data_IF_702668790071
#
_entry.id   IF_702668790071
#
_cell.length_a   1.000
_cell.length_b   1.000
_cell.length_c   1.000
_cell.angle_alpha   90.00
_cell.angle_beta   90.00
_cell.angle_gamma   90.00
#
_symmetry.space_group_name_H-M   'P 1'
#
loop_
_entity.id
_entity.type
_entity.pdbx_description
1 polymer ?
#
# COMPACT_ATOMS: atom_id res chain seq x y z
N UNK A 1 -8.43 35.84 -7.45
CA UNK A 1 -8.12 34.33 -8.15
C UNK A 1 -6.22 34.31 -7.95
N UNK A 2 -5.75 33.34 -7.89
CA UNK A 2 -4.41 33.39 -7.98
C UNK A 2 -3.41 33.21 -9.14
N UNK A 3 -2.67 34.21 -9.42
CA UNK A 3 -2.03 34.58 -10.71
C UNK A 3 -1.06 33.11 -11.15
N UNK A 4 -1.25 32.65 -10.42
CA UNK A 4 -0.21 30.91 -10.72
C UNK A 4 -0.56 30.37 -11.63
N UNK A 5 0.22 29.80 -12.95
CA UNK A 5 -0.71 28.73 -13.63
C UNK A 5 -0.88 28.04 -13.15
N UNK A 6 -2.11 27.59 -13.46
CA UNK A 6 -2.82 26.14 -13.00
C UNK A 6 -3.88 26.50 -11.58
N UNK A 7 -3.83 27.37 -11.13
CA UNK A 7 -4.24 28.01 -9.84
C UNK A 7 -5.98 27.43 -9.96
N UNK A 8 -6.37 28.00 -10.90
CA UNK A 8 -7.95 27.62 -11.46
C UNK A 8 -8.36 26.35 -12.02
N UNK A 9 -7.31 25.74 -12.49
CA UNK A 9 -7.80 24.18 -12.58
C UNK A 9 -7.66 23.55 -11.33
N UNK A 10 -6.78 23.45 -10.43
CA UNK A 10 -6.76 23.10 -9.00
C UNK A 10 -7.80 23.25 -8.27
N UNK A 11 -8.21 24.85 -7.87
CA UNK A 11 -9.21 24.73 -7.48
C UNK A 11 -10.20 24.29 -7.82
N UNK A 12 -11.04 24.18 -9.46
CA UNK A 12 -11.79 23.16 -9.96
C UNK A 12 -11.86 22.04 -9.81
N UNK A 13 -11.06 21.49 -9.09
CA UNK A 13 -10.44 20.07 -9.06
C UNK A 13 -10.42 19.58 -7.74
N UNK A 14 -10.54 20.85 -6.60
CA UNK A 14 -10.63 19.93 -5.04
C UNK A 14 -11.86 20.98 -4.92
N UNK A 15 -12.74 21.54 -5.34
CA UNK A 15 -14.11 21.85 -5.20
C UNK A 15 -15.12 20.98 -5.93
N UNK A 16 -14.76 20.30 -7.04
CA UNK A 16 -15.58 19.32 -7.64
C UNK A 16 -15.33 17.71 -6.93
N UNK A 17 -14.38 17.77 -6.07
CA UNK A 17 -13.84 16.28 -5.13
C UNK A 17 -15.15 16.71 -3.98
N UNK A 18 -15.52 17.77 -3.68
CA UNK A 18 -16.90 17.59 -2.48
C UNK A 18 -17.91 17.42 -3.61
N UNK A 19 -18.02 17.63 -4.62
CA UNK A 19 -19.36 16.68 -5.40
C UNK A 19 -19.31 15.65 -5.21
N UNK A 20 -18.10 14.61 -5.60
CA UNK A 20 -18.10 13.44 -5.83
C UNK A 20 -17.55 12.59 -4.62
N UNK A 21 -17.63 13.31 -3.46
CA UNK A 21 -17.16 13.01 -1.63
C UNK A 21 -18.50 12.71 -1.80
N UNK A 22 -19.79 13.91 -1.60
CA UNK A 22 -20.91 13.59 -1.46
C UNK A 22 -21.71 12.49 -1.92
N UNK A 23 -21.09 12.12 -3.89
CA UNK A 23 -21.77 10.96 -4.22
C UNK A 23 -21.29 9.67 -3.57
N UNK A 24 -19.99 9.28 -3.44
CA UNK A 24 -19.89 8.03 -2.86
C UNK A 24 -19.72 7.68 -1.47
N UNK A 25 -20.31 8.82 -0.83
CA UNK A 25 -20.66 8.77 0.82
C UNK A 25 -22.19 8.40 0.62
N UNK A 26 -22.77 9.30 0.26
CA UNK A 26 -24.48 8.96 0.25
C UNK A 26 -24.74 7.85 -0.47
N UNK A 27 -24.27 7.37 -1.66
CA UNK A 27 -24.52 6.15 -1.95
C UNK A 27 -24.60 4.73 -1.19
N UNK A 28 -23.13 4.58 -0.71
CA UNK A 28 -23.41 3.79 0.76
C UNK A 28 -24.17 3.98 1.41
N UNK A 29 -24.52 5.25 1.87
CA UNK A 29 -25.58 5.23 2.61
C UNK A 29 -26.82 4.85 2.56
N UNK A 30 -27.28 5.38 1.54
CA UNK A 30 -28.69 4.98 0.96
C UNK A 30 -28.78 3.73 0.12
N UNK A 31 -27.68 2.89 -0.33
CA UNK A 31 -27.69 1.33 -0.88
C UNK A 31 -27.76 0.82 0.46
N UNK A 32 -27.48 0.96 1.72
CA UNK A 32 -27.35 0.42 3.16
C UNK A 32 -28.48 0.57 3.75
N UNK A 33 -28.88 1.55 4.19
CA UNK A 33 -30.17 2.22 4.74
C UNK A 33 -31.39 2.07 4.59
N UNK A 34 -31.61 2.82 3.15
CA UNK A 34 -32.62 3.31 2.37
C UNK A 34 -33.27 2.15 0.92
N UNK A 35 -32.13 1.74 0.86
CA UNK A 35 -32.57 0.68 -0.42
C UNK A 35 -33.35 -0.65 -0.35
N UNK A 36 -34.04 -1.01 -1.28
CA UNK A 36 -34.12 -2.75 -1.12
C UNK A 36 -33.42 -3.25 -0.80
N UNK A 37 -33.76 -4.44 0.49
CA UNK A 37 -33.07 -5.29 0.94
C UNK A 37 -32.61 -6.26 -0.05
N UNK A 38 -31.62 -6.67 -0.26
CA UNK A 38 -30.65 -7.47 -1.54
C UNK A 38 -30.53 -8.89 -0.54
N UNK A 39 -30.90 -9.17 0.84
CA UNK A 39 -30.52 -10.34 1.29
C UNK A 39 -31.49 -11.16 1.29
N UNK A 40 -31.54 -13.08 1.55
CA UNK A 40 -32.34 -13.48 2.08
C UNK A 40 -33.44 -13.34 3.09
N UNK A 41 -34.96 -13.72 3.52
CA UNK A 41 -35.92 -13.15 4.83
C UNK A 41 -35.23 -14.04 5.95
N UNK A 42 -34.26 -15.00 5.67
CA UNK A 42 -33.71 -15.36 7.21
C UNK A 42 -32.48 -15.01 7.77
N UNK A 43 -31.37 -13.91 7.01
CA UNK A 43 -30.76 -13.13 7.11
C UNK A 43 -31.28 -12.27 7.86
N UNK A 44 -32.31 -11.33 7.63
CA UNK A 44 -33.03 -10.32 7.92
C UNK A 44 -33.37 -10.13 9.28
N UNK A 45 -34.09 -11.48 10.00
CA UNK A 45 -34.99 -12.23 10.68
C UNK A 45 -33.57 -11.91 11.70
N UNK A 46 -32.47 -12.14 11.25
CA UNK A 46 -31.09 -12.24 12.60
C UNK A 46 -30.40 -10.73 12.69
N UNK A 47 -31.19 -9.71 12.04
CA UNK A 47 -30.40 -8.52 12.14
C UNK A 47 -30.74 -8.15 13.67
N UNK A 48 -29.86 -7.63 14.64
CA UNK A 48 -30.36 -7.19 16.06
C UNK A 48 -29.40 -5.55 15.59
N UNK A 49 -29.74 -4.75 16.54
CA UNK A 49 -28.93 -3.43 17.10
C UNK A 49 -27.69 -3.93 17.29
N UNK A 50 -26.90 -2.88 17.18
CA UNK A 50 -25.41 -3.28 17.89
C UNK A 50 -25.71 -2.97 19.33
N UNK A 51 -24.42 -4.47 19.98
CA UNK A 51 -24.97 -4.33 21.78
C UNK A 51 -24.01 -2.75 22.04
N UNK A 52 -24.49 -2.31 23.39
CA UNK A 52 -24.13 -1.21 24.18
C UNK A 52 -22.56 -0.74 23.94
N UNK A 53 -21.90 -2.16 24.18
CA UNK A 53 -20.04 -2.36 23.74
C UNK A 53 -19.99 -1.80 22.51
N UNK A 54 -20.67 -1.34 21.71
CA UNK A 54 -20.48 -1.20 20.24
C UNK A 54 -20.96 0.24 19.68
N UNK A 55 -21.74 0.57 20.43
CA UNK A 55 -22.89 1.69 20.54
C UNK A 55 -22.01 3.18 21.00
N UNK A 56 -21.36 2.68 22.49
CA UNK A 56 -21.38 3.79 22.74
C UNK A 56 -19.98 4.51 22.98
N UNK A 57 -19.03 3.89 22.11
CA UNK A 57 -17.94 4.40 21.97
C UNK A 57 -17.96 5.16 20.83
N UNK A 58 -18.90 4.44 19.66
CA UNK A 58 -19.35 5.63 18.95
C UNK A 58 -19.97 6.86 18.96
N UNK A 59 -20.44 6.62 19.78
CA UNK A 59 -21.71 8.01 20.23
C UNK A 59 -20.07 9.04 20.87
N UNK A 60 -19.69 7.49 22.01
CA UNK A 60 -18.40 8.80 22.43
C UNK A 60 -17.53 9.67 21.78
N UNK A 61 -17.01 8.89 20.42
CA UNK A 61 -16.10 9.55 19.66
C UNK A 61 -17.43 10.78 18.93
N UNK A 62 -18.36 10.45 18.62
CA UNK A 62 -18.96 11.40 17.92
C UNK A 62 -19.32 13.17 18.30
N UNK A 63 -19.38 13.03 19.92
CA UNK A 63 -19.45 14.48 20.62
C UNK A 63 -18.28 15.00 20.36
N UNK A 64 -17.11 14.38 21.11
CA UNK A 64 -16.09 15.49 20.58
C UNK A 64 -15.77 15.60 19.78
N UNK A 65 -15.77 15.12 18.42
CA UNK A 65 -15.62 15.05 17.31
C UNK A 65 -16.05 16.41 16.53
N UNK A 66 -17.24 16.90 16.90
CA UNK A 66 -18.09 17.97 17.01
C UNK A 66 -17.74 18.97 17.69
N UNK A 67 -17.24 18.94 18.97
CA UNK A 67 -16.88 19.60 20.30
C UNK A 67 -15.50 20.05 19.73
N UNK A 68 -14.40 19.68 19.33
CA UNK A 68 -13.13 19.85 18.93
C UNK A 68 -13.11 20.07 17.53
N UNK A 69 -13.96 20.13 16.63
CA UNK A 69 -13.87 20.62 15.16
C UNK A 69 -14.32 21.82 15.63
N UNK A 70 -15.37 22.35 16.19
CA UNK A 70 -15.81 23.57 16.38
C UNK A 70 -14.53 24.31 16.96
N UNK A 71 -14.41 24.03 18.18
CA UNK A 71 -13.83 24.54 19.78
C UNK A 71 -12.31 24.42 18.85
N UNK A 72 -11.51 24.11 18.60
CA UNK A 72 -10.30 24.05 17.84
C UNK A 72 -9.91 24.58 16.33
N UNK A 73 -10.93 24.99 16.02
CA UNK A 73 -10.72 25.23 14.48
C UNK A 73 -10.28 27.08 14.65
N UNK A 74 -10.62 27.67 15.38
CA UNK A 74 -9.32 28.93 15.96
C UNK A 74 -8.44 28.90 16.25
N UNK A 75 -8.13 28.41 17.52
CA UNK A 75 -6.66 28.00 18.12
C UNK A 75 -5.69 27.40 17.18
N UNK A 76 -6.71 26.12 16.38
CA UNK A 76 -5.59 25.69 15.87
C UNK A 76 -4.73 26.67 14.01
N UNK A 77 -5.85 27.17 13.78
CA UNK A 77 -5.37 28.02 12.41
C UNK A 77 -5.25 29.43 12.29
N UNK A 78 -5.88 30.12 13.21
CA UNK A 78 -6.04 30.92 12.83
C UNK A 78 -5.73 32.27 14.59
N UNK A 79 -5.73 31.57 15.52
CA UNK A 79 -5.24 32.49 16.83
C UNK A 79 -3.62 32.60 16.84
N UNK A 80 -2.77 33.78 17.31
CA UNK A 80 -2.16 34.11 17.42
C UNK A 80 -1.62 33.97 19.04
N UNK A 81 -0.27 32.93 19.03
CA UNK A 81 0.15 32.11 18.45
C UNK A 81 -0.32 30.35 17.80
N UNK A 82 -0.75 30.25 17.29
CA UNK A 82 -1.57 29.41 16.53
C UNK A 82 -0.97 27.80 17.11
N UNK A 83 -1.83 26.97 17.32
CA UNK A 83 -1.38 25.78 17.91
C UNK A 83 -0.79 24.56 16.90
N UNK A 84 -0.75 25.14 15.80
CA UNK A 84 0.15 24.13 14.69
C UNK A 84 1.22 25.03 14.20
N UNK A 85 1.65 26.30 14.81
CA UNK A 85 2.82 27.36 13.71
C UNK A 85 3.64 26.58 14.26
N UNK A 86 4.47 26.33 14.78
CA UNK A 86 5.65 25.73 15.24
C UNK A 86 5.85 23.62 14.08
N UNK A 87 4.61 23.73 13.90
CA UNK A 87 4.54 22.72 13.06
C UNK A 87 4.41 22.79 11.40
N UNK A 88 3.81 23.78 11.03
CA UNK A 88 3.80 24.28 9.96
C UNK A 88 4.48 25.37 9.46
N UNK A 89 5.46 24.90 8.52
CA UNK A 89 6.08 26.16 8.01
C UNK A 89 5.84 26.81 7.07
N UNK A 90 5.31 28.32 6.85
CA UNK A 90 4.96 28.72 5.49
C UNK A 90 5.74 29.89 5.09
N UNK A 91 6.19 29.32 3.90
CA UNK A 91 7.02 30.89 3.43
C UNK A 91 6.12 32.39 3.73
N UNK A 92 6.46 33.49 4.23
CA UNK A 92 5.99 34.67 3.86
C UNK A 92 5.00 35.12 2.69
N UNK A 93 6.01 34.45 1.66
CA UNK A 93 5.18 35.04 0.44
C UNK A 93 4.10 34.25 0.03
N UNK A 94 3.66 33.34 0.44
CA UNK A 94 2.70 32.24 0.46
C UNK A 94 2.02 32.10 1.60
N UNK A 95 1.52 32.96 2.52
CA UNK A 95 0.59 33.15 3.87
C UNK A 95 -0.97 33.50 3.46
N UNK A 96 -1.25 32.53 2.88
CA UNK A 96 -2.27 32.39 2.69
C UNK A 96 -3.30 32.71 3.71
N UNK A 97 -2.93 31.76 4.93
CA UNK A 97 -3.58 31.55 6.42
C UNK A 97 -3.89 33.08 7.01
N UNK A 98 -2.68 33.66 6.78
CA UNK A 98 -2.82 35.12 7.49
C UNK A 98 -3.28 36.01 6.05
N UNK A 99 -3.94 35.53 4.96
CA UNK A 99 -4.79 36.44 4.12
C UNK A 99 -6.30 35.98 4.52
N UNK A 100 -6.51 34.70 4.78
CA UNK A 100 -7.87 34.49 5.10
C UNK A 100 -8.05 34.80 6.18
N UNK A 101 -7.52 34.93 7.51
CA UNK A 101 -7.52 35.06 8.92
C UNK A 101 -8.15 37.02 8.97
N UNK A 102 -8.09 37.41 7.88
CA UNK A 102 -8.82 38.71 7.74
C UNK A 102 -9.91 38.71 7.43
N UNK A 103 -10.79 37.74 6.65
CA UNK A 103 -12.09 37.09 6.75
C UNK A 103 -12.79 35.85 7.56
N UNK A 104 -11.59 35.32 7.77
CA UNK A 104 -12.33 34.40 9.05
C UNK A 104 -12.27 34.89 10.46
N UNK A 105 -13.05 35.71 11.35
CA UNK A 105 -13.28 36.29 12.69
C UNK A 105 -14.08 35.11 13.69
N UNK A 106 -14.64 34.04 13.16
CA UNK A 106 -15.35 33.23 14.20
C UNK A 106 -15.74 32.07 13.78
N UNK A 107 -15.89 30.67 14.28
CA UNK A 107 -16.33 29.10 13.42
C UNK A 107 -17.41 29.59 13.26
N UNK A 108 -18.43 29.79 13.70
CA UNK A 108 -19.75 30.44 13.75
C UNK A 108 -20.13 30.77 12.15
N UNK A 109 -19.49 32.57 12.50
CA UNK A 109 -19.26 33.06 11.00
C UNK A 109 -18.84 32.14 9.89
N UNK A 110 -18.08 31.53 10.08
CA UNK A 110 -17.72 30.76 8.98
C UNK A 110 -18.20 29.65 8.63
N UNK A 111 -18.49 28.85 9.48
CA UNK A 111 -20.20 27.73 8.94
C UNK A 111 -21.43 28.74 8.87
N UNK A 112 -22.02 29.48 8.69
CA UNK A 112 -22.86 30.37 8.04
C UNK A 112 -22.13 30.87 6.67
N UNK A 113 -21.14 31.13 6.85
CA UNK A 113 -20.68 31.66 5.10
C UNK A 113 -20.22 30.45 3.83
N UNK A 114 -20.52 28.97 4.62
CA UNK A 114 -20.40 27.90 3.89
C UNK A 114 -21.07 28.08 2.84
N UNK A 115 -22.52 28.46 3.05
CA UNK A 115 -23.64 28.39 2.10
C UNK A 115 -22.95 29.40 0.55
N UNK A 116 -22.40 30.64 1.14
CA UNK A 116 -22.02 31.33 0.10
C UNK A 116 -20.56 30.27 -1.17
N UNK A 117 -20.20 28.99 -0.61
CA UNK A 117 -19.05 28.55 -1.45
C UNK A 117 -20.05 27.93 -2.65
N UNK A 118 -18.98 27.54 -3.55
CA UNK A 118 -19.82 26.41 -4.68
C UNK A 118 -19.61 25.11 -4.12
N UNK A 119 -18.59 24.61 -3.41
CA UNK A 119 -18.37 23.63 -2.55
C UNK A 119 -19.43 22.70 -2.08
N UNK A 120 -20.27 23.86 -1.15
CA UNK A 120 -21.65 23.62 -0.41
C UNK A 120 -22.66 22.99 -0.95
N UNK A 121 -22.90 23.58 -2.28
CA UNK A 121 -23.48 23.57 -3.38
C UNK A 121 -23.14 22.04 -4.28
N UNK A 122 -22.05 22.34 -4.45
CA UNK A 122 -21.74 20.97 -5.07
C UNK A 122 -21.93 19.70 -4.43
N UNK A 123 -21.70 19.79 -2.85
CA UNK A 123 -22.07 18.80 -2.42
C UNK A 123 -23.30 18.11 -2.25
N UNK A 124 -24.19 19.77 -1.83
CA UNK A 124 -25.44 19.30 -1.71
C UNK A 124 -25.99 18.52 -3.14
N UNK A 125 -25.60 19.15 -4.10
CA UNK A 125 -26.13 18.68 -5.38
C UNK A 125 -25.52 17.17 -5.69
N UNK A 126 -24.50 16.58 -5.18
CA UNK A 126 -24.29 15.30 -5.01
C UNK A 126 -25.01 14.27 -3.99
N UNK A 127 -25.43 14.96 -3.52
CA UNK A 127 -26.11 14.27 -2.25
C UNK A 127 -27.44 14.03 -3.09
N UNK A 128 -28.07 14.88 -3.95
CA UNK A 128 -29.26 14.99 -4.38
C UNK A 128 -28.98 14.19 -5.48
N UNK A 129 -28.28 13.81 -6.42
CA UNK A 129 -28.26 12.96 -7.38
C UNK A 129 -27.90 11.89 -6.93
N UNK A 130 -27.06 11.71 -6.30
CA UNK A 130 -27.19 10.29 -5.52
C UNK A 130 -28.26 10.01 -5.01
N UNK A 131 -29.35 10.66 -4.07
CA UNK A 131 -30.32 9.71 -3.95
C UNK A 131 -31.96 10.11 -5.02
N UNK A 132 -31.33 10.58 -6.19
CA UNK A 132 -32.68 10.46 -7.50
C UNK A 132 -31.88 9.34 -7.80
N UNK A 133 -30.76 8.86 -8.27
CA UNK A 133 -29.83 7.82 -8.78
C UNK A 133 -30.31 6.59 -7.83
N UNK A 134 -30.27 6.14 -6.75
CA UNK A 134 -30.50 5.00 -5.89
C UNK A 134 -31.78 4.86 -5.04
N UNK A 135 -32.13 6.10 -4.65
CA UNK A 135 -33.71 5.64 -4.14
C UNK A 135 -34.77 5.90 -5.20
N UNK A 136 -34.81 6.78 -5.85
CA UNK A 136 -35.66 7.13 -6.85
C UNK A 136 -35.93 6.42 -8.11
N UNK A 137 -34.81 6.06 -8.60
CA UNK A 137 -34.79 5.80 -9.89
C UNK A 137 -33.09 5.10 -10.25
N UNK A 138 -33.36 3.45 -9.91
CA UNK A 138 -31.64 2.73 -9.28
C UNK A 138 -31.67 1.76 -10.79
N UNK A 139 -32.29 2.66 -11.79
CA UNK A 139 -31.51 2.23 -13.44
C UNK A 139 -30.91 3.20 -13.98
N UNK A 140 -30.54 4.09 -13.58
CA UNK A 140 -29.62 5.15 -14.02
C UNK A 140 -28.09 4.42 -13.86
N UNK A 141 -28.12 4.35 -12.41
CA UNK A 141 -26.48 3.86 -12.58
C UNK A 141 -26.45 2.88 -13.63
N UNK A 142 -26.61 1.35 -14.15
CA UNK A 142 -26.87 0.72 -15.04
C UNK A 142 -26.84 1.06 -16.46
N UNK A 143 -27.28 1.91 -16.85
CA UNK A 143 -27.19 2.76 -17.87
C UNK A 143 -25.98 3.75 -18.20
N UNK A 144 -25.44 4.51 -17.06
CA UNK A 144 -24.05 5.30 -17.14
C UNK A 144 -23.33 4.20 -17.54
N UNK A 145 -22.97 3.23 -16.37
CA UNK A 145 -22.18 2.03 -16.44
C UNK A 145 -22.46 1.76 -18.28
N UNK A 146 -23.16 1.11 -18.92
CA UNK A 146 -23.01 0.60 -20.27
C UNK A 146 -22.87 1.53 -21.44
N UNK A 147 -22.93 3.01 -20.85
CA UNK A 147 -22.87 4.14 -21.57
C UNK A 147 -20.97 4.48 -21.38
N UNK A 148 -20.64 4.64 -20.40
CA UNK A 148 -19.27 4.72 -19.89
C UNK A 148 -18.30 3.66 -19.90
N UNK A 149 -18.50 2.45 -20.30
CA UNK A 149 -18.20 1.25 -20.58
C UNK A 149 -16.36 1.27 -20.17
N UNK A 150 -15.40 1.94 -21.60
CA UNK A 150 -14.13 1.62 -21.03
C UNK A 150 -13.79 2.65 -19.79
N UNK A 151 -14.10 3.56 -19.93
CA UNK A 151 -13.60 4.21 -18.46
C UNK A 151 -13.99 3.68 -17.23
N UNK A 152 -15.12 3.34 -17.06
CA UNK A 152 -16.46 2.59 -16.01
C UNK A 152 -14.95 1.48 -15.65
N UNK A 153 -14.35 0.85 -16.64
CA UNK A 153 -13.36 -0.47 -16.70
C UNK A 153 -11.99 0.23 -15.86
N UNK A 154 -11.37 1.12 -16.30
CA UNK A 154 -10.46 2.10 -15.17
C UNK A 154 -10.77 2.45 -14.04
N UNK A 155 -11.96 2.64 -13.66
CA UNK A 155 -12.00 3.23 -12.34
C UNK A 155 -12.63 1.58 -11.30
N UNK A 156 -13.31 0.63 -11.83
CA UNK A 156 -13.07 -0.81 -11.36
C UNK A 156 -11.94 -1.30 -11.18
N UNK A 157 -10.88 -1.34 -11.96
CA UNK A 157 -9.17 -2.02 -12.00
C UNK A 157 -8.72 -0.93 -11.45
N UNK A 158 -9.15 0.06 -10.13
CA UNK A 158 -8.15 0.74 -10.23
C UNK A 158 -7.27 1.77 -10.35
N UNK A 159 -7.56 2.14 -11.27
CA UNK A 159 -6.38 2.57 -12.85
C UNK A 159 -5.46 1.85 -13.21
N UNK A 160 -5.41 0.17 -12.79
CA UNK A 160 -4.74 -0.52 -12.87
C UNK A 160 -3.58 -1.20 -11.86
N UNK A 161 -3.29 -0.11 -11.19
CA UNK A 161 -2.48 0.29 -9.95
C UNK A 161 -2.13 -1.34 -9.24
N UNK A 162 -3.03 -1.68 -8.96
CA UNK A 162 -2.58 -3.68 -8.43
C UNK A 162 -1.97 -3.92 -9.50
N UNK A 163 -2.66 -4.51 -10.96
CA UNK A 163 -2.48 -5.08 -11.37
C UNK A 163 -0.47 -5.07 -12.05
N UNK A 164 -0.76 -3.37 -12.11
CA UNK A 164 0.89 -3.34 -12.21
C UNK A 164 1.71 -3.88 -10.90
N UNK A 165 0.95 -3.23 -9.86
CA UNK A 165 2.22 -3.87 -8.82
C UNK A 165 2.43 -5.47 -8.40
N UNK A 166 1.42 -6.02 -8.77
CA UNK A 166 1.41 -7.71 -8.83
C UNK A 166 2.78 -7.86 -9.65
N UNK A 167 2.35 -7.73 -10.95
CA UNK A 167 3.43 -7.73 -12.41
C UNK A 167 4.84 -7.77 -12.13
N UNK A 168 4.94 -6.61 -11.76
CA UNK A 168 5.94 -5.20 -11.53
C UNK A 168 7.01 -5.90 -10.25
N UNK A 169 6.60 -5.88 -8.92
CA UNK A 169 6.69 -6.15 -7.60
C UNK A 169 6.41 -7.48 -6.92
N UNK A 170 5.74 -7.92 -7.13
CA UNK A 170 5.30 -9.23 -6.30
C UNK A 170 6.04 -10.25 -7.40
N UNK A 171 5.34 -10.60 -8.73
CA UNK A 171 6.17 -11.59 -9.52
C UNK A 171 7.62 -11.10 -9.76
N UNK A 172 7.84 -10.18 -9.49
CA UNK A 172 9.53 -9.57 -10.05
C UNK A 172 9.88 -9.88 -9.20
N UNK A 173 9.88 -9.96 -7.87
CA UNK A 173 10.65 -10.11 -6.62
C UNK A 173 10.84 -11.52 -6.21
N UNK A 174 9.61 -12.57 -6.85
CA UNK A 174 9.09 -13.78 -6.59
C UNK A 174 10.04 -14.32 -7.71
N UNK A 175 10.22 -14.07 -8.86
CA UNK A 175 11.16 -14.13 -9.59
C UNK A 175 12.61 -14.08 -9.60
N UNK A 176 13.54 -12.95 -9.03
CA UNK A 176 14.63 -12.90 -8.50
C UNK A 176 14.57 -13.70 -7.53
N UNK A 177 13.85 -14.14 -6.22
CA UNK A 177 14.02 -14.82 -5.26
C UNK A 177 14.30 -16.52 -5.65
N UNK A 178 13.40 -16.91 -6.55
CA UNK A 178 13.28 -18.18 -7.02
C UNK A 178 14.62 -18.09 -7.95
N UNK A 179 14.95 -17.22 -8.74
CA UNK A 179 16.56 -17.31 -9.78
C UNK A 179 17.41 -17.42 -8.37
N UNK A 180 17.63 -16.86 -7.00
CA UNK A 180 18.58 -16.91 -6.56
C UNK A 180 18.33 -18.02 -5.64
N UNK A 181 17.91 -18.67 -5.50
CA UNK A 181 17.42 -20.06 -5.30
C UNK A 181 17.97 -21.10 -5.53
N UNK A 182 17.53 -20.98 -6.87
CA UNK A 182 17.81 -22.01 -8.08
C UNK A 182 19.38 -22.25 -8.59
N UNK A 183 20.33 -20.97 -8.76
CA UNK A 183 21.08 -20.26 -9.48
C UNK A 183 22.02 -20.82 -8.49
N UNK A 184 21.93 -19.50 -7.09
CA UNK A 184 23.39 -19.71 -6.62
C UNK A 184 22.99 -20.89 -5.42
N UNK A 185 22.00 -20.96 -4.71
CA UNK A 185 21.65 -22.32 -3.24
C UNK A 185 22.54 -23.45 -4.50
N UNK A 186 21.46 -24.04 -5.12
CA UNK A 186 21.00 -25.52 -4.73
C UNK A 186 22.05 -26.27 -6.50
N UNK A 187 22.66 -25.03 -7.57
CA UNK A 187 23.77 -25.37 -8.44
C UNK A 187 24.78 -24.65 -8.51
N UNK A 188 25.09 -23.62 -7.65
CA UNK A 188 26.48 -23.27 -7.38
C UNK A 188 26.87 -23.79 -6.11
N UNK A 189 26.35 -23.62 -5.14
CA UNK A 189 26.86 -23.84 -3.65
C UNK A 189 26.88 -25.58 -3.58
N UNK A 190 25.31 -26.11 -3.07
CA UNK A 190 24.74 -27.68 -3.19
C UNK A 190 25.81 -28.30 -4.84
N UNK A 191 25.38 -27.66 -5.66
CA UNK A 191 26.09 -28.62 -6.55
C UNK A 191 27.49 -28.64 -7.29
N UNK A 192 28.14 -27.52 -7.21
CA UNK A 192 29.45 -27.68 -7.72
C UNK A 192 30.10 -27.28 -6.53
N UNK A 193 30.03 -26.67 -5.45
CA UNK A 193 31.08 -26.31 -4.02
C UNK A 193 30.72 -27.90 -3.36
N UNK A 194 29.60 -28.25 -2.72
CA UNK A 194 29.51 -29.08 -1.75
C UNK A 194 29.48 -30.49 -2.51
N UNK A 195 28.84 -30.95 -4.20
CA UNK A 195 29.11 -32.21 -3.92
C UNK A 195 30.49 -32.09 -4.81
N UNK A 196 30.80 -31.10 -5.87
CA UNK A 196 32.20 -31.73 -5.99
C UNK A 196 33.08 -31.51 -5.56
N UNK A 197 33.29 -30.90 -4.28
CA UNK A 197 34.32 -31.39 -3.17
C UNK A 197 34.02 -32.88 -3.00
N UNK A 198 32.97 -33.54 -2.69
CA UNK A 198 32.48 -34.79 -2.08
C UNK A 198 33.24 -36.03 -3.25
N UNK A 199 32.43 -35.69 -4.43
CA UNK A 199 32.86 -36.36 -5.39
C UNK A 199 34.60 -36.29 -5.73
N UNK A 200 35.50 -34.89 -5.65
CA UNK A 200 37.05 -35.12 -5.79
C UNK A 200 37.43 -35.58 -4.88
N UNK A 201 37.13 -35.86 -3.75
CA UNK A 201 37.92 -36.41 -2.43
C UNK A 201 37.44 -37.73 -2.42
N UNK A 202 36.32 -37.96 -2.68
CA UNK A 202 36.00 -39.73 -3.47
C UNK A 202 36.56 -40.57 -4.95
N UNK A 203 36.87 -39.57 -5.67
CA UNK A 203 37.72 -39.94 -6.96
C UNK A 203 39.12 -40.03 -6.00
N UNK A 204 39.76 -39.33 -6.05
CA UNK A 204 41.23 -39.23 -4.87
C UNK A 204 41.34 -40.79 -3.81
N UNK A 205 40.29 -41.14 -2.89
CA UNK A 205 40.41 -42.12 -2.03
C UNK A 205 40.28 -43.18 -3.13
N UNK A 206 39.24 -43.26 -4.14
CA UNK A 206 39.29 -44.29 -5.00
C UNK A 206 40.94 -44.47 -6.22
N UNK A 207 41.33 -43.71 -6.51
CA UNK A 207 42.86 -43.65 -6.97
C UNK A 207 43.97 -44.31 -5.91
N UNK A 208 43.76 -43.37 -4.58
CA UNK A 208 44.99 -44.08 -3.28
C UNK A 208 44.67 -46.08 -3.03
N UNK A 209 43.13 -46.21 -3.32
CA UNK A 209 43.18 -47.72 -3.14
C UNK A 209 43.77 -48.17 -4.25
N UNK A 210 43.44 -48.19 -5.58
CA UNK A 210 44.07 -48.75 -6.45
C UNK A 210 45.84 -48.94 -6.68
N UNK A 211 46.34 -47.66 -6.18
CA UNK A 211 47.86 -47.83 -5.58
C UNK A 211 47.99 -49.54 -4.29
N UNK A 212 47.17 -49.70 -3.68
CA UNK A 212 46.91 -50.85 -2.72
C UNK A 212 46.88 -52.10 -3.43
N UNK A 213 47.93 -52.89 -4.33
CA UNK A 213 47.82 -53.52 -4.57
C UNK A 213 47.73 -55.29 -3.79
N UNK A 214 47.98 -55.18 -2.63
CA UNK A 214 48.23 -56.27 -1.87
C UNK A 214 49.32 -57.08 -2.02
N UNK A 215 49.86 -57.26 -3.16
CA UNK A 215 51.14 -58.11 -3.39
C UNK A 215 52.29 -57.12 -2.38
N UNK A 216 52.93 -57.99 -1.25
CA UNK A 216 54.00 -58.08 -0.87
C UNK A 216 55.19 -56.87 -1.34
N UNK A 217 55.49 -57.26 -2.75
CA UNK A 217 56.79 -56.62 -3.56
C UNK A 217 56.32 -55.05 -3.97
N UNK A 218 54.79 -54.80 -4.16
CA UNK A 218 55.00 -53.46 -3.87
C UNK A 218 55.05 -52.98 -3.30
N UNK A 219 54.66 -53.18 -1.95
CA UNK A 219 55.41 -52.40 -0.87
C UNK A 219 56.57 -52.09 -0.66
N UNK A 220 57.51 -53.52 -0.49
CA UNK A 220 58.53 -53.73 -0.21
C UNK A 220 59.17 -52.31 -1.42
N UNK A 221 59.26 -52.47 -2.67
CA UNK A 221 59.66 -51.53 -3.49
C UNK A 221 59.46 -49.64 -3.14
N UNK A 222 58.00 -49.57 -2.46
CA UNK A 222 57.81 -48.28 -1.84
C UNK A 222 58.86 -48.08 -0.99
N UNK A 223 59.07 -49.02 -0.05
CA UNK A 223 59.99 -48.60 0.98
C UNK A 223 60.71 -48.18 0.69
N UNK A 224 61.83 -48.88 -0.19
CA UNK A 224 63.06 -48.70 -0.64
C UNK A 224 63.05 -47.23 -1.14
N UNK A 225 62.39 -46.93 -2.37
CA UNK A 225 61.92 -45.48 -2.98
C UNK A 225 61.99 -44.82 -2.25
N UNK A 226 61.56 -44.83 -0.57
CA UNK A 226 61.10 -43.77 -0.10
C UNK A 226 62.10 -43.66 0.75
N UNK A 227 62.91 -44.65 1.54
CA UNK A 227 64.22 -44.69 2.33
C UNK A 227 65.53 -44.16 1.43
N UNK A 228 65.04 -44.20 0.00
CA UNK A 228 66.30 -43.58 -0.94
C UNK A 228 65.69 -42.16 -1.39
N UNK A 229 64.59 -41.90 -1.57
CA UNK A 229 64.48 -40.61 -1.72
C UNK A 229 64.26 -39.51 -0.33
N UNK A 230 63.97 -40.25 1.17
CA UNK A 230 64.47 -39.66 2.40
C UNK A 230 65.93 -39.23 2.69
N UNK A 231 66.74 -39.87 2.03
CA UNK A 231 68.11 -39.61 2.55
C UNK A 231 68.64 -38.77 1.34
N UNK A 232 68.16 -39.47 -0.03
CA UNK A 232 68.78 -38.35 -1.15
C UNK A 232 67.77 -36.63 -0.59
N UNK A 233 67.21 -36.72 0.03
CA UNK A 233 66.71 -34.89 0.84
C UNK A 233 66.97 -34.69 1.57
N UNK A 234 67.82 -35.57 2.58
CA UNK A 234 68.37 -35.24 4.02
C UNK A 234 69.71 -35.30 3.38
N UNK A 235 70.28 -35.25 2.57
CA UNK A 235 71.46 -34.93 1.92
C UNK A 235 72.05 -33.95 1.49
N UNK A 236 70.82 -33.35 0.73
CA UNK A 236 70.44 -32.46 -0.38
C UNK A 236 70.25 -30.90 0.55
N UNK A 237 69.49 -31.15 1.41
CA UNK A 237 69.29 -30.03 2.98
C UNK A 237 69.76 -29.99 3.56
#
# INVERSE_FOLDING_TARGET
MSTIPGSTYAYWCVTGGALITAIYTFRSFFMTFHGKPRMSESTYAHIHESPWVVWLPLVILAIPSVLIGYGLFMPLLYNHPPLLGPSLFILPAHDVLALLSHEIISPWHSMLHAYDSPAFWLMCSGVLVSWVAYCVRPTIPAKVVHALGPVYRVFVNKYGFDALNQLLFVRGSLGLGRFFYRVCDRELIDGFFVNGLAFATSWFATLTRVLQSGYLYHYLMMMCLGLFGFLFWLVWV
#
